data_IF_168675029669
#
_entry.id   IF_168675029669
#
_cell.length_a   1.000
_cell.length_b   1.000
_cell.length_c   1.000
_cell.angle_alpha   90.00
_cell.angle_beta   90.00
_cell.angle_gamma   90.00
#
_symmetry.space_group_name_H-M   'P 1'
#
loop_
_entity.id
_entity.type
_entity.pdbx_description
1 polymer ?
#
# COMPACT_ATOMS: atom_id res chain seq x y z
N UNK A 1 25.33 40.65 -43.28
CA UNK A 1 24.59 40.83 -42.56
C UNK A 1 24.43 39.94 -40.98
N UNK A 2 24.87 40.41 -40.18
CA UNK A 2 24.34 39.54 -38.53
C UNK A 2 23.09 39.73 -38.30
N UNK A 3 22.18 38.32 -38.34
CA UNK A 3 21.31 38.54 -37.19
C UNK A 3 21.36 38.21 -35.38
N UNK A 4 21.21 38.85 -35.04
CA UNK A 4 21.21 38.62 -33.12
C UNK A 4 19.81 37.99 -33.60
N UNK A 5 19.41 36.67 -32.85
CA UNK A 5 18.12 36.04 -32.33
C UNK A 5 18.15 36.21 -30.81
N UNK A 6 16.81 36.43 -30.65
CA UNK A 6 16.34 36.64 -29.14
C UNK A 6 16.01 35.41 -28.56
N UNK A 7 16.77 35.25 -27.23
CA UNK A 7 16.87 34.24 -26.55
C UNK A 7 15.41 33.91 -26.13
N UNK A 8 14.42 33.44 -26.21
CA UNK A 8 13.37 33.45 -25.42
C UNK A 8 13.23 32.11 -24.47
N UNK A 9 13.56 33.31 -22.98
CA UNK A 9 13.61 32.40 -21.69
C UNK A 9 11.56 31.55 -21.52
N UNK A 10 11.45 30.62 -21.80
CA UNK A 10 9.97 30.18 -21.88
C UNK A 10 10.01 29.83 -19.68
N UNK A 11 9.07 30.79 -19.29
CA UNK A 11 8.76 30.97 -17.94
C UNK A 11 8.26 30.01 -17.57
N UNK A 12 8.91 28.60 -16.74
CA UNK A 12 8.39 27.93 -16.35
C UNK A 12 6.71 28.11 -15.14
N UNK A 13 5.82 27.65 -15.61
CA UNK A 13 4.81 28.11 -15.06
C UNK A 13 4.63 27.03 -13.90
N UNK A 14 4.77 28.19 -12.73
CA UNK A 14 4.63 27.15 -11.43
C UNK A 14 3.56 25.81 -11.34
N UNK A 15 3.69 24.86 -11.54
CA UNK A 15 2.58 24.38 -11.23
C UNK A 15 2.24 24.24 -10.13
N UNK A 16 0.87 24.85 -9.54
CA UNK A 16 0.57 25.10 -7.91
C UNK A 16 -0.16 23.34 -7.86
N UNK A 17 0.77 23.15 -6.41
CA UNK A 17 0.52 21.98 -5.90
C UNK A 17 -1.20 21.94 -5.90
N UNK A 18 -1.78 21.19 -7.11
CA UNK A 18 -3.40 21.44 -6.67
C UNK A 18 -2.92 20.22 -5.77
N UNK A 19 -4.59 20.53 -4.64
CA UNK A 19 -5.24 20.25 -3.66
C UNK A 19 -5.91 18.61 -4.06
N UNK A 20 -5.01 17.44 -4.18
CA UNK A 20 -5.73 16.53 -4.26
C UNK A 20 -7.42 16.36 -4.20
N UNK A 21 -7.75 16.35 -5.55
CA UNK A 21 -9.14 16.22 -5.97
C UNK A 21 -9.32 14.84 -5.13
N UNK A 22 -10.17 14.44 -4.25
CA UNK A 22 -10.64 13.16 -4.36
C UNK A 22 -10.45 12.67 -5.18
N UNK A 23 -9.65 11.58 -5.27
CA UNK A 23 -9.86 10.79 -6.70
C UNK A 23 -10.53 9.81 -6.42
N UNK A 24 -11.98 9.79 -7.05
CA UNK A 24 -13.27 8.84 -6.91
C UNK A 24 -12.59 7.38 -7.40
N UNK A 25 -12.09 6.98 -6.24
CA UNK A 25 -11.75 4.78 -6.50
C UNK A 25 -12.50 4.74 -6.74
N UNK A 26 -13.00 3.53 -7.71
CA UNK A 26 -14.30 2.60 -8.11
C UNK A 26 -14.02 1.50 -7.69
N UNK A 27 -12.94 1.25 -6.31
CA UNK A 27 -12.82 0.02 -5.61
C UNK A 27 -12.72 -1.09 -6.33
N UNK A 28 -12.06 -0.77 -7.40
CA UNK A 28 -11.48 -2.51 -8.27
C UNK A 28 -10.23 -2.76 -7.53
N UNK A 29 -9.85 -2.20 -6.67
CA UNK A 29 -8.21 -2.94 -6.10
C UNK A 29 -7.25 -1.89 -6.86
N UNK A 30 -7.30 -1.72 -8.59
CA UNK A 30 -6.70 -1.37 -9.28
C UNK A 30 -5.68 -0.36 -9.47
N UNK A 31 -6.47 0.84 -8.34
CA UNK A 31 -5.93 2.18 -8.27
C UNK A 31 -4.87 2.36 -7.47
N UNK A 32 -4.04 2.87 -7.59
CA UNK A 32 -2.81 2.82 -6.83
C UNK A 32 -2.35 4.30 -7.40
N UNK A 33 -1.70 4.57 -5.81
CA UNK A 33 -1.79 3.83 -4.38
C UNK A 33 -3.73 4.13 -3.86
N UNK A 34 -4.19 3.06 -3.30
CA UNK A 34 -4.93 3.03 -2.55
C UNK A 34 -5.26 4.46 -1.34
N UNK A 35 -6.33 5.03 -1.48
CA UNK A 35 -6.60 5.57 -0.64
C UNK A 35 -6.60 5.02 0.71
N UNK A 36 -6.29 5.08 2.11
CA UNK A 36 -6.04 4.71 3.42
C UNK A 36 -7.56 4.35 3.68
N UNK A 37 -8.67 4.65 3.23
CA UNK A 37 -10.16 4.47 3.72
C UNK A 37 -10.49 3.45 3.12
N UNK A 38 -10.22 3.04 1.54
CA UNK A 38 -10.81 1.29 1.15
C UNK A 38 -9.93 0.42 1.96
N UNK A 39 -8.65 0.93 2.44
CA UNK A 39 -8.03 -0.69 3.00
C UNK A 39 -8.53 -0.89 4.60
N UNK A 40 -8.89 0.53 4.96
CA UNK A 40 -9.89 -0.04 6.43
C UNK A 40 -10.87 -0.46 6.20
N UNK A 41 -11.76 -0.42 4.95
CA UNK A 41 -13.20 -0.65 4.85
C UNK A 41 -12.96 -2.30 4.40
N UNK A 42 -11.76 -2.73 3.48
CA UNK A 42 -11.55 -4.10 2.68
C UNK A 42 -11.06 -5.00 3.83
N UNK A 43 -10.27 -4.42 4.98
CA UNK A 43 -9.53 -4.93 6.11
C UNK A 43 -11.10 -5.44 7.30
N UNK A 44 -11.71 -4.60 7.60
CA UNK A 44 -12.80 -4.55 8.18
C UNK A 44 -13.80 -5.61 7.96
N UNK A 45 -13.90 -5.79 6.13
CA UNK A 45 -14.56 -6.62 5.43
C UNK A 45 -14.21 -8.17 5.37
N UNK A 46 -12.46 -8.16 5.78
CA UNK A 46 -11.51 -9.18 6.19
C UNK A 46 -11.63 -10.08 7.58
N UNK A 47 -12.46 -9.25 7.97
CA UNK A 47 -12.55 -10.02 9.65
C UNK A 47 -10.96 -9.33 10.16
N UNK A 48 -10.02 -8.54 9.74
CA UNK A 48 -8.47 -8.05 9.86
C UNK A 48 -8.12 -6.74 9.87
N UNK A 49 -9.11 -6.00 10.83
CA UNK A 49 -9.40 -4.36 10.74
C UNK A 49 -7.97 -4.15 11.20
N UNK A 50 -7.05 -5.34 12.53
CA UNK A 50 -5.83 -4.38 13.15
C UNK A 50 -5.00 -4.46 12.35
N UNK A 51 -5.13 -5.53 11.06
CA UNK A 51 -3.86 -5.10 9.98
C UNK A 51 -3.72 -4.15 8.69
N UNK A 52 -4.92 -3.46 8.76
CA UNK A 52 -5.33 -2.54 7.81
C UNK A 52 -4.08 -1.26 7.90
N UNK A 53 -3.44 -0.89 9.56
CA UNK A 53 -3.01 0.37 9.24
C UNK A 53 -1.71 -0.06 8.83
N UNK A 54 -1.09 -1.54 9.58
CA UNK A 54 0.20 -2.11 9.06
C UNK A 54 0.61 -2.32 7.84
N UNK A 55 -0.55 -2.68 7.31
CA UNK A 55 -0.07 -3.04 5.80
C UNK A 55 -0.24 -1.67 4.99
N UNK A 56 -1.38 -0.61 5.32
CA UNK A 56 -1.35 0.61 4.38
C UNK A 56 0.18 0.64 4.43
N UNK A 57 1.00 1.26 6.11
CA UNK A 57 2.19 1.52 6.17
C UNK A 57 3.70 0.99 5.24
N UNK A 58 3.52 -0.07 5.61
CA UNK A 58 4.67 -1.07 5.22
C UNK A 58 4.46 -1.00 3.31
N UNK A 59 3.38 -1.05 2.48
CA UNK A 59 3.45 -0.52 1.38
C UNK A 59 3.96 1.22 0.75
N UNK A 60 3.07 2.31 1.94
CA UNK A 60 3.37 3.35 1.74
C UNK A 60 4.94 3.78 1.82
N UNK A 61 5.71 2.99 2.78
CA UNK A 61 7.11 3.01 2.79
C UNK A 61 7.86 2.77 1.93
N UNK A 62 7.40 1.49 0.85
CA UNK A 62 7.72 1.20 0.08
C UNK A 62 6.99 1.83 -1.19
N UNK A 63 6.58 3.08 -1.25
CA UNK A 63 6.51 3.63 -2.92
C UNK A 63 5.35 3.13 -3.39
N UNK A 64 4.73 1.79 -3.00
CA UNK A 64 3.41 0.99 -3.43
C UNK A 64 4.78 0.56 -4.68
N UNK A 65 5.63 0.26 -4.74
CA UNK A 65 6.54 -0.42 -6.00
C UNK A 65 7.59 -2.10 -4.91
N UNK A 66 7.74 -2.78 -6.02
CA UNK A 66 8.69 -3.82 -5.35
C UNK A 66 9.80 -3.38 -5.27
N UNK A 67 10.80 -4.06 -4.19
CA UNK A 67 11.94 -3.88 -4.05
C UNK A 67 12.89 -3.25 -5.14
N UNK A 68 12.69 -4.03 -6.52
CA UNK A 68 13.11 -3.59 -7.83
C UNK A 68 12.89 -2.33 -8.36
N UNK A 69 11.64 -1.52 -7.83
CA UNK A 69 11.46 -0.92 -8.39
C UNK A 69 10.50 -0.84 -9.10
N UNK A 70 9.47 -1.83 -9.21
CA UNK A 70 8.35 -2.08 -10.32
C UNK A 70 7.21 -1.53 -9.45
N UNK A 71 6.38 -0.83 -10.10
CA UNK A 71 5.21 -0.35 -9.29
C UNK A 71 3.91 -1.86 -9.12
N UNK A 72 3.36 -1.58 -8.32
CA UNK A 72 1.93 -2.32 -7.80
C UNK A 72 1.08 -2.03 -8.28
N UNK A 73 0.38 -3.11 -9.33
CA UNK A 73 -0.82 -2.55 -9.68
C UNK A 73 -2.42 -3.01 -9.23
N UNK A 74 -2.52 -3.82 -7.91
CA UNK A 74 -3.35 -4.03 -7.87
C UNK A 74 -3.21 -4.27 -6.11
N UNK A 75 -3.54 -3.52 -5.36
CA UNK A 75 -3.46 -2.99 -4.02
C UNK A 75 -4.25 -3.91 -2.99
N UNK A 76 -5.58 -4.50 -3.36
CA UNK A 76 -6.56 -6.09 -2.86
C UNK A 76 -5.85 -7.29 -2.88
N UNK A 77 -5.37 -7.56 -4.66
CA UNK A 77 -3.90 -9.20 -4.33
C UNK A 77 -2.93 -8.40 -3.40
N UNK A 78 -2.33 -7.52 -3.14
CA UNK A 78 -1.05 -7.71 -2.23
C UNK A 78 -1.63 -7.92 -0.56
N UNK A 79 -3.09 -7.28 -0.43
CA UNK A 79 -4.09 -7.31 0.66
C UNK A 79 -4.20 -8.87 1.10
N UNK A 80 -5.03 -9.35 0.38
CA UNK A 80 -5.26 -11.07 0.28
C UNK A 80 -4.21 -11.53 0.84
N UNK A 81 -2.95 -11.59 -0.42
CA UNK A 81 -1.27 -12.25 0.13
C UNK A 81 -1.36 -11.99 1.60
N UNK A 82 -0.63 -10.31 2.49
CA UNK A 82 -1.01 -10.25 3.32
C UNK A 82 -1.61 -10.93 4.65
N UNK A 83 -3.21 -10.97 4.50
CA UNK A 83 -4.28 -11.56 5.69
C UNK A 83 -3.75 -13.16 5.83
N UNK A 84 -3.73 -13.62 4.30
CA UNK A 84 -3.65 -15.04 4.07
C UNK A 84 -2.05 -15.24 5.27
N UNK A 85 -1.06 -14.60 4.91
CA UNK A 85 0.12 -15.12 5.16
C UNK A 85 -0.03 -14.28 7.10
N UNK A 86 -0.63 -13.32 7.13
CA UNK A 86 -0.92 -13.03 8.98
C UNK A 86 -1.81 -14.43 9.46
N UNK A 87 -2.77 -14.73 9.01
CA UNK A 87 -3.31 -16.20 9.22
C UNK A 87 -2.52 -16.84 9.61
N UNK A 88 -1.66 -17.10 8.86
CA UNK A 88 -0.75 -18.51 8.31
C UNK A 88 0.04 -18.42 10.12
N UNK A 89 0.83 -17.20 9.90
CA UNK A 89 1.48 -16.89 11.21
C UNK A 89 1.22 -16.91 12.52
N UNK A 90 -0.22 -16.63 13.17
CA UNK A 90 -1.52 -16.92 13.99
C UNK A 90 -1.54 -18.63 14.28
N UNK A 91 -1.92 -19.05 13.10
CA UNK A 91 -2.05 -20.44 13.46
C UNK A 91 -1.07 -21.33 13.84
N UNK A 92 0.32 -20.60 13.32
CA UNK A 92 1.51 -21.64 14.08
C UNK A 92 2.33 -20.77 15.09
N UNK A 93 1.91 -20.04 15.32
CA UNK A 93 2.40 -19.25 16.96
C UNK A 93 1.61 -20.25 18.05
N UNK A 94 0.08 -20.29 17.54
CA UNK A 94 -0.94 -21.12 18.20
C UNK A 94 -0.61 -22.54 18.42
N UNK A 95 0.41 -23.16 17.65
CA UNK A 95 0.70 -24.48 17.77
C UNK A 95 2.19 -25.00 18.46
N UNK A 96 2.89 -23.60 18.33
CA UNK A 96 4.29 -23.68 19.03
C UNK A 96 3.73 -23.56 20.34
N UNK A 97 2.66 -22.77 20.76
CA UNK A 97 2.48 -22.52 21.74
C UNK A 97 1.60 -24.12 23.04
N UNK A 98 1.35 -24.04 22.19
CA UNK A 98 0.32 -25.64 22.30
C UNK A 98 1.41 -26.66 22.82
N UNK A 99 2.25 -26.64 21.72
CA UNK A 99 3.17 -27.85 21.64
C UNK A 99 4.36 -27.65 23.09
N UNK A 100 4.70 -26.15 23.42
CA UNK A 100 4.99 -26.11 24.67
C UNK A 100 4.79 -26.17 25.47
N UNK A 101 3.22 -25.83 26.10
CA UNK A 101 2.53 -26.53 27.39
C UNK A 101 1.99 -27.69 27.29
N UNK A 102 2.30 -28.36 26.29
CA UNK A 102 1.97 -30.01 26.38
C UNK A 102 3.54 -30.81 27.18
N UNK A 103 4.52 -30.17 26.49
CA UNK A 103 5.95 -30.50 27.30
C UNK A 103 6.04 -30.47 28.52
N UNK A 104 5.61 -29.41 29.54
CA UNK A 104 5.70 -28.72 30.71
C UNK A 104 5.02 -29.93 31.28
N UNK A 105 4.12 -30.55 31.03
CA UNK A 105 3.28 -31.45 31.86
C UNK A 105 3.66 -32.89 31.53
N UNK A 106 4.52 -32.83 32.05
CA UNK A 106 4.77 -33.92 31.57
C UNK A 106 6.22 -34.24 32.66
#
# INVERSE_FOLDING_TARGET
MLFQTPKRKARRVQVERRKSEPTIQNGFGIEMPPQRLLVEIYFDQKECPNQASVFYEHYQKADWASPKGTPYRNWKLLAGDWIYNYQQAVKLAKRIRTNALSKLSL
#
